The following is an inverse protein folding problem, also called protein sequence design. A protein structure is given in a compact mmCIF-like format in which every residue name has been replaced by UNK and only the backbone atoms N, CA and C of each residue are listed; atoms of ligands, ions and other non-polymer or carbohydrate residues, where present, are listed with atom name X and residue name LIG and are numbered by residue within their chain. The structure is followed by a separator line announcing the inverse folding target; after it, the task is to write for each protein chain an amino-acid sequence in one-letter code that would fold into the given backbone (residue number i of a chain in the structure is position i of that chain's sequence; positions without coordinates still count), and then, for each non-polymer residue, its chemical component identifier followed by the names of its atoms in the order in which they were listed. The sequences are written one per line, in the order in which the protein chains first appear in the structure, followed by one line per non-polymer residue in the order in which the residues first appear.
data_IF_534813850345
#
_entry.id   IF_534813850345
#
_cell.length_a   1.000
_cell.length_b   1.000
_cell.length_c   1.000
_cell.angle_alpha   90.00
_cell.angle_beta   90.00
_cell.angle_gamma   90.00
#
_symmetry.space_group_name_H-M   'P 1'
#
loop_
_entity.id
_entity.type
_entity.pdbx_description
1 polymer ?
#
# COMPACT_ATOMS: atom_id res chain seq x y z
N UNK A 1 -65.64 -0.55 -31.08
CA UNK A 1 -65.42 1.00 -30.23
C UNK A 1 -65.88 0.00 -28.84
N UNK A 2 -65.32 -0.20 -28.03
CA UNK A 2 -65.67 -0.67 -26.38
C UNK A 2 -65.24 -0.24 -25.80
N UNK A 3 -66.06 1.16 -24.55
CA UNK A 3 -65.53 2.28 -23.87
C UNK A 3 -65.85 1.24 -22.69
N UNK A 4 -64.27 1.71 -22.43
CA UNK A 4 -63.72 1.27 -20.67
C UNK A 4 -64.54 2.37 -19.66
N UNK A 5 -65.53 1.48 -18.88
CA UNK A 5 -66.27 1.69 -18.25
C UNK A 5 -65.11 1.87 -16.72
N UNK A 6 -65.08 3.52 -16.47
CA UNK A 6 -64.99 4.20 -15.18
C UNK A 6 -65.26 3.84 -14.29
N UNK A 7 -64.78 3.14 -12.89
CA UNK A 7 -65.49 2.58 -11.82
C UNK A 7 -65.35 4.12 -11.19
N UNK A 8 -66.29 4.60 -10.92
CA UNK A 8 -66.04 5.70 -9.84
C UNK A 8 -65.93 5.02 -8.10
N UNK A 9 -64.71 5.15 -7.42
CA UNK A 9 -64.66 4.76 -6.23
C UNK A 9 -65.42 5.57 -5.15
N UNK A 10 -65.80 5.35 -4.43
CA UNK A 10 -66.87 6.35 -3.36
C UNK A 10 -65.52 7.10 -2.75
N UNK A 11 -66.24 7.99 -1.75
CA UNK A 11 -65.07 8.79 -0.92
C UNK A 11 -64.55 7.64 -0.03
N UNK A 12 -64.82 6.68 0.82
CA UNK A 12 -63.92 6.16 1.93
C UNK A 12 -63.21 4.93 0.53
N UNK A 13 -63.38 4.54 -0.14
CA UNK A 13 -62.35 3.42 -1.08
C UNK A 13 -61.40 4.40 -1.59
N UNK A 14 -61.09 6.12 -2.32
CA UNK A 14 -60.31 6.67 -1.87
C UNK A 14 -59.37 6.98 -1.07
N UNK A 15 -59.77 7.14 0.49
CA UNK A 15 -58.52 7.18 1.38
C UNK A 15 -58.66 5.95 1.69
N UNK A 16 -59.10 4.96 1.23
CA UNK A 16 -58.47 3.76 1.94
C UNK A 16 -57.19 3.01 0.75
N UNK A 17 -57.44 3.93 -0.75
CA UNK A 17 -56.27 3.65 -1.41
C UNK A 17 -55.09 4.69 -1.63
N UNK A 18 -55.70 5.46 -1.27
CA UNK A 18 -54.66 6.60 -0.56
C UNK A 18 -53.29 6.25 0.57
N UNK A 19 -54.33 5.70 1.76
CA UNK A 19 -53.63 5.13 3.01
C UNK A 19 -52.74 4.05 2.41
N UNK A 20 -53.17 3.00 1.33
CA UNK A 20 -52.56 1.69 0.94
C UNK A 20 -51.64 2.24 0.18
N UNK A 21 -51.15 3.27 -0.93
CA UNK A 21 -50.72 4.03 -1.69
C UNK A 21 -49.47 4.62 -0.98
N UNK A 22 -49.74 5.11 0.26
CA UNK A 22 -48.73 6.14 0.90
C UNK A 22 -48.24 4.78 1.94
N UNK A 23 -48.46 3.94 2.53
CA UNK A 23 -48.25 2.44 3.00
C UNK A 23 -47.24 1.95 2.21
N UNK A 24 -47.65 1.60 1.40
CA UNK A 24 -46.63 1.18 0.30
C UNK A 24 -45.62 1.74 -0.06
N UNK A 25 -45.54 3.15 0.37
CA UNK A 25 -44.55 4.22 -0.66
C UNK A 25 -43.59 4.17 0.69
N UNK A 26 -44.04 4.15 2.03
CA UNK A 26 -43.36 3.89 2.90
C UNK A 26 -42.31 2.87 3.24
N UNK A 27 -43.23 1.89 2.94
CA UNK A 27 -42.67 0.46 3.51
C UNK A 27 -41.53 0.10 2.16
N UNK A 28 -41.39 0.91 0.63
CA UNK A 28 -40.55 0.84 -0.12
C UNK A 28 -39.35 1.72 0.09
N UNK A 29 -39.65 2.91 0.84
CA UNK A 29 -38.43 3.63 1.45
C UNK A 29 -37.77 3.53 2.34
N UNK A 30 -38.30 2.33 3.10
CA UNK A 30 -37.87 1.82 4.11
C UNK A 30 -36.98 0.56 3.88
N UNK A 31 -37.47 0.00 2.74
CA UNK A 31 -36.51 -1.12 2.05
C UNK A 31 -35.07 -0.38 1.39
N UNK A 32 -35.12 0.90 0.94
CA UNK A 32 -34.31 1.43 0.31
C UNK A 32 -32.80 1.92 1.56
N UNK A 33 -33.56 2.13 2.33
CA UNK A 33 -32.55 2.81 3.29
C UNK A 33 -31.96 1.95 4.21
N UNK A 34 -32.10 0.89 4.22
CA UNK A 34 -31.36 -0.45 4.70
C UNK A 34 -30.15 -1.18 4.01
N UNK A 35 -29.78 -1.15 3.12
CA UNK A 35 -28.64 -1.12 2.07
C UNK A 35 -27.42 -1.31 3.24
N UNK A 36 -27.28 -2.05 4.13
CA UNK A 36 -25.35 -1.48 4.44
C UNK A 36 -24.52 -1.66 3.59
N UNK A 37 -24.49 0.05 3.45
CA UNK A 37 -22.93 0.08 2.58
C UNK A 37 -21.81 -0.51 3.32
N UNK A 38 -21.41 -1.05 3.34
CA UNK A 38 -20.06 -2.44 3.48
C UNK A 38 -19.19 -1.54 2.71
N UNK A 39 -19.04 -0.38 2.74
CA UNK A 39 -17.48 -0.24 1.57
C UNK A 39 -16.35 -1.41 2.28
N UNK A 40 -15.95 -2.06 1.30
CA UNK A 40 -14.82 -3.03 1.24
C UNK A 40 -13.94 -2.98 0.03
N UNK A 41 -12.79 -2.36 0.65
CA UNK A 41 -11.77 -1.98 -0.28
C UNK A 41 -10.92 -2.94 -0.56
N UNK A 42 -10.88 -3.70 -2.37
CA UNK A 42 -10.38 -4.41 -2.99
C UNK A 42 -8.81 -4.01 -3.50
N UNK A 43 -7.77 -4.45 -3.37
CA UNK A 43 -6.41 -4.84 -3.56
C UNK A 43 -6.69 -5.50 -5.40
N UNK A 44 -5.89 -5.47 -6.20
CA UNK A 44 -5.80 -5.97 -7.75
C UNK A 44 -4.64 -5.59 -8.59
N UNK A 45 -4.02 -6.40 -8.96
CA UNK A 45 -2.77 -6.00 -10.22
C UNK A 45 -2.64 -6.17 -11.55
N UNK A 46 -3.13 -4.89 -12.13
CA UNK A 46 -3.30 -4.74 -13.84
C UNK A 46 -1.62 -4.14 -14.43
N UNK A 47 -1.53 -4.83 -14.91
CA UNK A 47 0.07 -4.64 -15.93
C UNK A 47 1.21 -4.08 -14.99
N UNK A 48 1.22 -4.82 -14.05
CA UNK A 48 2.48 -4.82 -12.81
C UNK A 48 2.05 -3.93 -12.25
N UNK A 49 1.26 -2.56 -12.36
CA UNK A 49 0.68 -1.56 -11.05
C UNK A 49 -0.65 -2.17 -10.69
N UNK A 50 -0.17 -1.57 -8.97
CA UNK A 50 -1.02 -2.31 -8.14
C UNK A 50 -2.65 -1.06 -8.11
N UNK A 51 -3.52 -1.63 -8.01
CA UNK A 51 -4.85 -0.68 -7.87
C UNK A 51 -5.49 -1.17 -6.70
N UNK A 52 -6.33 -0.27 -5.77
CA UNK A 52 -7.02 -0.18 -4.40
C UNK A 52 -8.06 0.43 -4.83
N UNK A 53 -9.58 -0.25 -4.52
CA UNK A 53 -10.87 0.13 -5.34
C UNK A 53 -11.52 0.07 -4.01
N UNK A 54 -12.72 0.91 -3.60
CA UNK A 54 -14.01 0.54 -2.99
C UNK A 54 -15.28 0.36 -3.84
N UNK A 55 -14.96 0.63 -5.13
CA UNK A 55 -15.64 0.30 -6.04
C UNK A 55 -14.72 -0.51 -7.22
N UNK A 56 -15.27 -2.01 -7.17
CA UNK A 56 -15.02 -3.34 -7.66
C UNK A 56 -15.03 -3.29 -9.45
N UNK A 57 -14.45 -2.32 -10.24
CA UNK A 57 -14.73 -2.68 -11.98
C UNK A 57 -15.49 -4.04 -12.62
N UNK A 58 -16.25 -4.16 -13.24
CA UNK A 58 -17.10 -5.28 -13.83
C UNK A 58 -16.16 -6.22 -14.17
N UNK A 59 -14.78 -5.81 -14.59
CA UNK A 59 -13.70 -6.29 -15.20
C UNK A 59 -12.29 -6.99 -14.10
N UNK A 60 -12.91 -7.33 -13.14
CA UNK A 60 -12.02 -7.39 -12.06
C UNK A 60 -10.90 -8.55 -12.61
N UNK A 61 -9.95 -8.62 -12.20
CA UNK A 61 -8.80 -10.31 -12.36
C UNK A 61 -9.23 -10.80 -11.30
N UNK A 62 -9.67 -12.40 -11.77
CA UNK A 62 -9.05 -13.22 -10.52
C UNK A 62 -8.49 -13.77 -9.86
N UNK A 63 -7.15 -12.93 -9.37
CA UNK A 63 -6.58 -12.76 -8.50
C UNK A 63 -6.93 -11.57 -7.25
N UNK A 64 -8.14 -11.40 -7.68
CA UNK A 64 -7.75 -9.95 -6.83
C UNK A 64 -8.18 -10.45 -5.29
N UNK A 65 -7.93 -9.51 -4.35
CA UNK A 65 -7.87 -9.85 -3.03
C UNK A 65 -8.62 -8.82 -1.98
N UNK A 66 -9.50 -9.31 -1.46
CA UNK A 66 -10.77 -8.08 -0.34
C UNK A 66 -9.15 -7.74 0.44
N UNK A 67 -9.23 -6.79 0.55
CA UNK A 67 -8.18 -6.07 1.56
C UNK A 67 -9.09 -6.24 3.08
N UNK A 68 -9.01 -7.50 3.39
CA UNK A 68 -9.57 -7.25 5.32
C UNK A 68 -8.85 -6.70 6.10
N UNK A 69 -8.79 -5.17 6.44
CA UNK A 69 -8.47 -3.98 7.55
C UNK A 69 -9.05 -5.04 8.45
N UNK A 70 -8.04 -5.40 9.44
CA UNK A 70 -8.67 -6.54 10.64
C UNK A 70 -9.25 -5.58 11.45
N UNK A 71 -11.08 -5.59 11.47
CA UNK A 71 -12.01 -5.17 11.36
C UNK A 71 -12.72 -5.86 12.41
N UNK A 72 -12.06 -5.61 13.99
CA UNK A 72 -12.56 -5.59 15.29
C UNK A 72 -13.86 -4.67 15.43
N UNK A 73 -15.18 -4.89 15.05
CA UNK A 73 -15.98 -3.86 14.92
C UNK A 73 -16.10 -2.93 16.21
N UNK A 74 -15.53 -1.83 16.07
CA UNK A 74 -14.83 -1.07 17.28
C UNK A 74 -16.57 -0.82 18.37
N UNK A 75 -16.12 -0.94 19.62
CA UNK A 75 -17.76 -0.73 20.50
C UNK A 75 -17.85 0.56 20.29
N UNK A 76 -19.66 0.36 20.09
CA UNK A 76 -20.90 1.34 19.94
C UNK A 76 -20.68 2.56 20.80
N UNK A 77 -20.45 3.67 20.32
CA UNK A 77 -19.65 4.96 21.46
C UNK A 77 -21.48 4.55 22.37
N UNK A 78 -21.20 4.78 23.92
CA UNK A 78 -22.42 5.00 24.53
C UNK A 78 -23.30 5.87 24.36
N UNK A 79 -24.76 4.99 23.87
CA UNK A 79 -26.02 6.07 23.12
C UNK A 79 -26.31 7.62 24.09
N UNK A 80 -25.86 6.77 25.50
CA UNK A 80 -26.12 8.18 26.54
C UNK A 80 -25.12 9.39 26.49
N UNK A 81 -24.14 9.96 26.07
CA UNK A 81 -23.03 10.34 26.14
C UNK A 81 -22.44 10.67 27.30
N UNK A 82 -22.08 9.67 27.81
CA UNK A 82 -20.68 9.37 28.28
C UNK A 82 -19.65 9.97 28.09
N UNK A 83 -18.28 10.09 29.08
CA UNK A 83 -17.26 10.40 28.52
C UNK A 83 -16.26 8.99 28.78
N UNK A 84 -15.59 9.24 27.44
CA UNK A 84 -14.94 8.30 26.86
C UNK A 84 -13.54 7.50 27.98
N UNK A 85 -13.46 8.16 29.01
CA UNK A 85 -12.85 7.83 29.68
C UNK A 85 -13.13 7.95 31.23
N UNK A 86 -14.88 7.42 31.65
CA UNK A 86 -15.29 7.62 32.87
C UNK A 86 -14.40 7.09 34.46
N UNK A 87 -13.64 6.43 33.50
CA UNK A 87 -12.94 5.38 34.75
C UNK A 87 -11.34 6.10 35.04
N UNK A 88 -10.96 6.94 34.19
CA UNK A 88 -9.17 7.82 34.61
C UNK A 88 -9.84 8.46 35.11
N UNK A 89 -9.60 8.11 36.41
CA UNK A 89 -9.16 8.92 38.30
C UNK A 89 -8.08 10.08 37.74
N UNK A 90 -8.69 11.34 36.99
CA UNK A 90 -7.62 12.46 37.25
C UNK A 90 -7.95 13.32 38.59
N UNK A 91 -6.73 13.56 39.51
CA UNK A 91 -6.70 14.03 39.99
C UNK A 91 -6.09 15.30 39.80
N UNK A 92 -6.01 16.16 38.99
CA UNK A 92 -5.21 17.32 38.45
C UNK A 92 -5.78 17.94 37.36
N UNK A 93 -4.98 19.12 37.25
CA UNK A 93 -5.59 20.02 35.36
C UNK A 93 -5.12 19.30 34.64
N UNK A 94 -3.26 18.97 34.86
CA UNK A 94 -2.67 18.00 33.51
C UNK A 94 -3.42 16.50 33.78
N UNK A 95 -3.64 15.68 34.60
CA UNK A 95 -4.19 14.67 34.16
C UNK A 95 -5.37 14.63 33.68
N UNK A 96 -6.54 15.82 33.55
CA UNK A 96 -7.96 16.06 32.74
C UNK A 96 -7.08 16.42 31.36
N UNK A 97 -6.05 17.16 31.62
CA UNK A 97 -5.72 17.12 29.97
C UNK A 97 -5.10 15.99 29.46
N UNK A 98 -4.36 15.31 29.38
CA UNK A 98 -3.97 14.09 29.16
C UNK A 98 -5.24 12.73 28.84
N UNK A 99 -6.71 13.31 29.76
CA UNK A 99 -7.35 12.39 29.70
C UNK A 99 -8.11 12.97 28.07
N UNK A 100 -7.71 14.22 27.74
CA UNK A 100 -8.08 14.89 26.35
C UNK A 100 -7.60 14.59 25.19
N UNK A 101 -6.31 13.73 25.32
CA UNK A 101 -5.19 13.35 24.74
C UNK A 101 -5.68 12.22 23.81
N UNK A 102 -5.35 12.34 22.85
CA UNK A 102 -5.28 10.89 21.74
C UNK A 102 -4.78 10.74 21.48
N UNK A 103 -3.61 8.84 21.21
CA UNK A 103 -2.51 8.74 19.94
C UNK A 103 -3.97 8.46 18.88
N UNK A 104 -3.48 9.05 17.18
CA UNK A 104 -3.91 8.24 15.93
C UNK A 104 -2.74 7.72 15.11
N UNK A 105 -3.29 5.95 14.62
CA UNK A 105 -2.65 5.63 14.34
C UNK A 105 -3.36 5.46 13.02
N UNK A 106 -2.34 5.66 11.82
CA UNK A 106 -3.09 5.91 10.51
C UNK A 106 -2.18 5.13 9.44
N UNK A 107 -3.01 4.49 8.42
CA UNK A 107 -1.57 4.12 7.26
C UNK A 107 -0.32 5.27 6.96
N UNK A 108 -0.64 6.28 6.96
CA UNK A 108 0.47 6.79 6.88
C UNK A 108 1.35 7.11 8.67
N UNK A 109 1.35 6.85 9.22
CA UNK A 109 2.34 6.92 10.50
C UNK A 109 1.04 7.11 11.98
N UNK A 110 2.07 7.61 12.95
CA UNK A 110 1.74 7.74 14.46
C UNK A 110 1.25 9.00 14.31
N UNK A 111 0.29 9.73 14.96
CA UNK A 111 0.35 11.43 15.44
C UNK A 111 -0.41 11.89 17.09
N UNK A 112 -0.23 12.73 17.24
CA UNK A 112 -1.61 13.11 18.59
C UNK A 112 -2.71 13.56 17.59
N UNK A 113 -3.67 13.39 18.74
CA UNK A 113 -4.79 14.58 18.70
C UNK A 113 -5.48 14.79 19.84
N UNK A 114 -6.12 16.29 20.14
CA UNK A 114 -7.43 16.40 21.23
C UNK A 114 -8.74 16.45 20.75
N UNK A 115 -9.19 15.56 21.73
CA UNK A 115 -10.69 16.03 21.94
C UNK A 115 -10.81 17.38 22.15
N UNK A 116 -11.60 18.39 20.80
CA UNK A 116 -12.34 19.44 21.10
C UNK A 116 -13.51 19.43 21.67
N UNK A 117 -14.22 18.72 21.27
CA UNK A 117 -16.01 18.44 22.11
C UNK A 117 -16.18 17.64 22.52
N UNK A 118 -16.85 17.49 23.87
CA UNK A 118 -17.76 16.09 23.90
C UNK A 118 -18.52 15.09 23.13
N UNK A 119 -18.37 15.69 21.37
CA UNK A 119 -18.74 14.90 20.96
C UNK A 119 -18.17 14.37 19.81
N UNK A 120 -16.95 14.10 20.19
CA UNK A 120 -15.84 13.37 19.63
C UNK A 120 -15.38 13.98 18.40
N UNK A 121 -15.35 15.30 18.72
CA UNK A 121 -14.37 16.19 17.27
C UNK A 121 -12.91 16.06 17.67
N UNK A 122 -12.47 15.33 16.75
CA UNK A 122 -10.85 15.58 17.10
C UNK A 122 -10.52 16.62 16.47
N UNK A 123 -9.36 17.79 17.05
CA UNK A 123 -7.96 18.21 16.26
C UNK A 123 -6.95 17.57 16.38
N UNK A 124 -6.31 17.46 14.80
CA UNK A 124 -4.97 16.63 14.73
C UNK A 124 -4.25 17.44 13.43
N UNK A 125 -3.07 17.18 13.39
CA UNK A 125 -2.68 17.71 12.35
C UNK A 125 -2.68 16.88 10.87
N UNK A 126 -3.18 17.52 9.72
CA UNK A 126 -3.36 17.40 8.58
C UNK A 126 -2.39 15.76 8.33
N UNK A 127 -1.36 16.04 8.09
CA UNK A 127 0.06 14.54 7.71
C UNK A 127 -0.12 13.64 8.33
N UNK A 128 -1.30 13.46 9.82
CA UNK A 128 -1.26 12.16 10.62
C UNK A 128 -2.47 11.69 9.68
N UNK A 129 -3.32 12.05 9.06
CA UNK A 129 -5.24 11.58 8.60
C UNK A 129 -4.59 11.74 7.30
N UNK A 130 -3.86 13.17 6.47
CA UNK A 130 -3.57 12.49 5.13
C UNK A 130 -2.34 13.40 4.75
N UNK A 131 -1.93 12.26 3.35
CA UNK A 131 -0.80 12.83 3.08
C UNK A 131 -0.98 14.56 2.43
N UNK A 132 0.27 15.41 2.75
CA UNK A 132 0.31 16.46 2.00
C UNK A 132 1.18 16.42 0.71
N UNK A 133 0.52 17.55 -0.01
CA UNK A 133 0.89 17.44 -1.01
C UNK A 133 2.39 17.72 -1.20
N UNK A 134 2.93 18.51 -1.05
CA UNK A 134 4.35 19.14 -0.67
C UNK A 134 5.43 17.56 -0.31
N UNK A 135 5.12 16.52 0.99
CA UNK A 135 5.47 15.35 1.31
C UNK A 135 5.66 14.40 0.32
N UNK A 136 4.42 14.45 -0.20
CA UNK A 136 4.43 13.19 -1.28
C UNK A 136 5.47 13.55 -2.31
N UNK A 137 5.41 14.81 -2.73
CA UNK A 137 5.93 15.06 -3.97
C UNK A 137 7.34 14.92 -3.30
N UNK A 138 8.19 15.07 -2.45
CA UNK A 138 9.09 15.01 -2.06
C UNK A 138 9.99 13.38 -1.85
N UNK A 139 8.60 12.91 -1.72
CA UNK A 139 8.77 11.55 -1.86
C UNK A 139 9.07 10.68 -2.97
N UNK A 140 8.28 11.35 -3.64
CA UNK A 140 8.01 10.86 -5.15
C UNK A 140 9.44 11.37 -6.32
N UNK A 141 10.00 12.37 -5.44
CA UNK A 141 11.19 12.72 -5.75
C UNK A 141 12.17 12.03 -5.82
N UNK A 142 12.31 11.58 -4.52
CA UNK A 142 13.40 10.64 -3.80
C UNK A 142 13.66 9.57 -4.10
N UNK A 143 12.34 8.85 -4.58
CA UNK A 143 12.02 7.77 -5.32
C UNK A 143 12.28 7.49 -6.44
N UNK A 144 12.46 9.14 -7.81
CA UNK A 144 12.77 8.66 -8.45
C UNK A 144 14.31 9.11 -8.70
N UNK A 145 14.71 9.65 -7.77
CA UNK A 145 16.30 9.37 -7.54
C UNK A 145 17.06 8.40 -7.61
N UNK A 146 16.47 7.37 -6.75
CA UNK A 146 17.42 6.04 -6.57
C UNK A 146 16.38 5.10 -8.19
N UNK A 147 15.28 4.70 -8.58
CA UNK A 147 15.12 5.08 -9.28
C UNK A 147 16.32 4.86 -10.74
N UNK A 148 16.64 6.19 -10.93
CA UNK A 148 17.29 5.87 -11.73
C UNK A 148 19.16 6.29 -11.37
N UNK A 149 19.41 5.93 -10.21
CA UNK A 149 20.49 5.24 -9.75
C UNK A 149 20.47 3.83 -10.00
N UNK A 150 19.36 3.12 -9.45
CA UNK A 150 19.11 1.92 -10.31
C UNK A 150 19.50 1.22 -11.53
N UNK A 151 19.13 2.41 -12.35
CA UNK A 151 19.73 2.00 -13.83
C UNK A 151 20.82 2.54 -14.09
N UNK A 152 21.35 3.31 -13.72
CA UNK A 152 22.92 3.54 -14.07
C UNK A 152 23.71 2.52 -13.24
N UNK A 153 23.50 2.04 -12.12
CA UNK A 153 24.07 0.70 -11.67
C UNK A 153 23.32 -0.84 -12.43
N UNK A 154 22.62 -1.09 -12.91
CA UNK A 154 22.24 -2.08 -13.88
C UNK A 154 23.23 -2.07 -15.42
N UNK A 155 23.00 -0.58 -15.78
CA UNK A 155 24.21 -0.54 -16.93
C UNK A 155 25.46 -0.79 -16.75
N UNK A 156 26.27 -0.50 -15.16
CA UNK A 156 27.66 -0.48 -15.53
C UNK A 156 27.48 -2.28 -15.19
N UNK A 157 26.71 -2.83 -14.48
CA UNK A 157 27.03 -4.49 -14.18
C UNK A 157 26.69 -5.02 -15.49
N UNK A 158 25.82 -4.45 -16.61
CA UNK A 158 25.77 -5.02 -18.04
C UNK A 158 27.22 -4.74 -18.80
N UNK A 159 27.96 -3.82 -18.70
CA UNK A 159 28.98 -3.14 -19.39
C UNK A 159 30.19 -4.38 -18.37
N UNK A 160 30.14 -4.01 -17.25
CA UNK A 160 31.27 -5.09 -16.74
C UNK A 160 30.70 -6.95 -17.10
N UNK A 161 29.31 -7.25 -16.72
CA UNK A 161 29.31 -8.64 -17.69
C UNK A 161 29.89 -8.98 -19.35
N UNK A 162 29.92 -7.73 -19.88
CA UNK A 162 30.74 -7.83 -21.37
C UNK A 162 32.21 -7.98 -21.19
N UNK A 163 32.49 -6.94 -20.10
CA UNK A 163 34.12 -7.17 -20.32
C UNK A 163 34.52 -8.43 -19.83
N UNK A 164 34.25 -8.81 -18.30
CA UNK A 164 34.23 -10.53 -17.88
C UNK A 164 33.62 -11.56 -19.17
N UNK A 165 32.70 -11.28 -20.04
CA UNK A 165 32.95 -12.63 -21.50
C UNK A 165 34.32 -12.26 -22.41
N UNK A 166 34.51 -11.07 -22.76
CA UNK A 166 36.08 -10.97 -24.01
C UNK A 166 37.03 -11.33 -22.68
N UNK A 167 37.10 -11.34 -21.59
CA UNK A 167 38.03 -11.32 -20.99
C UNK A 167 38.35 -13.37 -20.86
N UNK A 168 37.24 -13.95 -20.64
CA UNK A 168 36.79 -15.17 -20.81
C UNK A 168 37.64 -15.39 -22.19
N UNK A 169 36.80 -15.11 -23.50
CA UNK A 169 37.02 -15.41 -24.30
C UNK A 169 38.43 -15.32 -25.21
N UNK A 170 39.42 -14.47 -24.30
CA UNK A 170 41.13 -14.41 -24.33
C UNK A 170 41.87 -15.17 -23.81
N UNK A 171 41.30 -15.50 -22.45
CA UNK A 171 42.05 -16.81 -21.76
C UNK A 171 41.78 -18.18 -22.31
N UNK A 172 40.51 -18.27 -23.50
CA UNK A 172 40.57 -19.95 -24.09
C UNK A 172 41.61 -19.41 -25.22
N UNK A 173 41.86 -18.25 -26.14
CA UNK A 173 42.86 -17.46 -27.04
C UNK A 173 44.16 -18.37 -26.60
N UNK A 174 44.71 -17.38 -25.38
CA UNK A 174 45.84 -17.64 -24.67
C UNK A 174 46.23 -19.39 -24.24
N UNK A 175 45.06 -19.94 -24.05
CA UNK A 175 45.21 -21.26 -24.04
C UNK A 175 45.50 -22.15 -25.04
N UNK A 176 44.78 -22.12 -25.78
CA UNK A 176 45.04 -22.64 -27.48
C UNK A 176 46.30 -21.97 -27.78
N UNK A 177 46.67 -20.75 -27.73
CA UNK A 177 48.23 -20.36 -28.31
C UNK A 177 49.33 -21.27 -27.83
N UNK A 178 49.20 -21.32 -26.17
CA UNK A 178 50.27 -22.20 -25.40
C UNK A 178 50.28 -23.43 -25.95
N UNK A 179 48.88 -24.75 -26.31
CA UNK A 179 48.75 -25.54 -27.06
C UNK A 179 49.54 -25.57 -28.07
N UNK A 180 49.70 -24.58 -29.43
CA UNK A 180 49.92 -24.68 -30.58
C UNK A 180 51.59 -24.54 -30.87
N UNK A 181 51.79 -24.03 -29.56
CA UNK A 181 53.35 -23.52 -29.43
C UNK A 181 54.38 -24.44 -29.42
N UNK A 182 55.42 -24.56 -30.11
CA UNK A 182 56.35 -25.65 -30.06
C UNK A 182 57.76 -25.13 -29.41
N UNK A 183 58.03 -24.11 -29.61
CA UNK A 183 59.34 -23.42 -28.36
C UNK A 183 59.27 -23.57 -27.09
N UNK A 184 59.85 -24.40 -26.78
CA UNK A 184 59.01 -25.06 -25.03
C UNK A 184 59.25 -23.41 -23.93
N UNK A 185 60.32 -22.58 -24.29
CA UNK A 185 60.14 -21.03 -23.41
C UNK A 185 59.14 -20.36 -23.77
N UNK A 186 58.47 -20.19 -25.06
CA UNK A 186 57.19 -19.54 -25.43
C UNK A 186 56.66 -20.23 -24.75
N UNK A 187 56.16 -21.33 -24.86
CA UNK A 187 54.82 -22.54 -24.24
C UNK A 187 55.41 -22.17 -22.60
N UNK A 188 56.25 -22.10 -22.28
CA UNK A 188 56.30 -22.34 -20.71
C UNK A 188 55.80 -20.21 -20.35
N UNK A 189 56.18 -19.63 -21.31
CA UNK A 189 55.20 -17.71 -21.14
C UNK A 189 54.07 -17.94 -20.90
N UNK A 190 53.41 -18.72 -21.96
CA UNK A 190 51.84 -18.16 -22.59
C UNK A 190 51.40 -19.48 -21.46
N UNK A 191 51.86 -20.25 -20.76
CA UNK A 191 51.08 -21.32 -19.20
C UNK A 191 50.98 -20.34 -18.09
N UNK A 192 52.37 -19.58 -17.98
CA UNK A 192 52.43 -18.76 -17.05
C UNK A 192 51.33 -17.47 -17.17
N UNK A 193 51.44 -17.15 -18.08
CA UNK A 193 50.54 -15.82 -18.12
C UNK A 193 48.59 -16.44 -18.27
N UNK A 194 48.70 -17.53 -18.68
CA UNK A 194 47.19 -18.19 -18.98
C UNK A 194 47.05 -18.31 -17.33
N UNK A 195 47.96 -18.83 -16.34
CA UNK A 195 47.31 -19.01 -14.85
C UNK A 195 47.17 -17.73 -14.32
N UNK A 196 48.27 -16.93 -14.41
CA UNK A 196 47.70 -15.52 -13.63
C UNK A 196 46.69 -14.53 -14.45
N UNK A 197 46.35 -14.92 -15.37
CA UNK A 197 45.43 -14.40 -15.76
C UNK A 197 44.01 -15.20 -15.65
N UNK A 198 43.78 -16.35 -15.63
CA UNK A 198 42.91 -16.69 -15.21
C UNK A 198 42.16 -16.67 -13.48
N UNK A 199 43.47 -16.74 -12.81
CA UNK A 199 43.25 -16.16 -11.25
C UNK A 199 42.56 -14.96 -11.36
N UNK A 200 42.94 -14.16 -11.88
CA UNK A 200 42.67 -12.70 -11.83
C UNK A 200 41.67 -12.67 -12.57
N UNK A 201 40.66 -13.28 -13.23
CA UNK A 201 39.34 -13.11 -13.77
C UNK A 201 38.28 -14.12 -12.83
N UNK A 202 39.14 -15.36 -12.30
CA UNK A 202 38.07 -15.82 -11.20
C UNK A 202 37.57 -14.94 -10.11
N UNK A 203 38.74 -14.49 -9.72
CA UNK A 203 38.53 -13.38 -8.34
C UNK A 203 37.64 -12.04 -8.82
N UNK A 204 37.73 -11.65 -10.32
CA UNK A 204 36.70 -10.52 -10.84
C UNK A 204 35.53 -11.13 -10.36
N UNK A 205 35.25 -12.22 -11.56
CA UNK A 205 33.75 -12.83 -11.34
C UNK A 205 33.54 -13.14 -10.16
N UNK A 206 33.96 -13.53 -9.35
CA UNK A 206 33.40 -13.74 -7.61
C UNK A 206 33.07 -12.67 -6.81
N UNK A 207 33.72 -11.49 -7.89
CA UNK A 207 33.25 -10.29 -6.89
C UNK A 207 32.25 -9.71 -7.68
N UNK A 208 32.32 -9.73 -8.79
CA UNK A 208 31.18 -9.54 -9.82
C UNK A 208 29.75 -10.00 -9.34
N UNK A 209 29.96 -11.41 -9.14
CA UNK A 209 28.85 -12.05 -8.45
C UNK A 209 28.23 -11.90 -7.38
N UNK A 210 29.01 -11.10 -6.25
CA UNK A 210 29.20 -11.38 -5.12
C UNK A 210 27.79 -9.89 -5.28
N UNK A 211 28.23 -8.75 -5.81
CA UNK A 211 28.43 -7.92 -5.76
C UNK A 211 26.57 -7.99 -6.53
N UNK A 212 26.86 -8.51 -7.42
CA UNK A 212 25.54 -8.33 -8.49
C UNK A 212 24.30 -9.25 -7.62
N UNK A 213 24.50 -9.76 -6.84
CA UNK A 213 23.37 -10.40 -5.67
C UNK A 213 23.05 -9.60 -4.87
N UNK A 214 23.77 -8.84 -3.71
CA UNK A 214 23.41 -7.74 -3.25
C UNK A 214 22.70 -6.60 -4.27
N UNK A 215 23.56 -6.06 -4.80
CA UNK A 215 22.27 -5.35 -5.56
C UNK A 215 21.19 -5.97 -5.83
N UNK A 216 20.93 -7.16 -6.21
CA UNK A 216 19.51 -7.60 -6.92
C UNK A 216 18.50 -7.31 -5.39
N UNK A 217 19.39 -7.92 -4.24
CA UNK A 217 18.57 -7.84 -3.18
C UNK A 217 17.98 -6.78 -2.52
N UNK A 218 19.15 -5.86 -2.84
CA UNK A 218 18.56 -3.93 -2.42
C UNK A 218 17.72 -3.79 -3.41
N UNK A 219 17.62 -3.92 -4.63
CA UNK A 219 16.82 -3.36 -5.73
C UNK A 219 15.29 -4.20 -5.21
N UNK A 220 15.23 -5.54 -5.07
CA UNK A 220 13.75 -6.08 -4.45
C UNK A 220 13.45 -5.18 -3.24
N UNK A 221 13.96 -5.10 -1.93
CA UNK A 221 14.43 -4.15 -1.02
C UNK A 221 13.64 -2.83 -1.25
N UNK A 222 13.94 -2.28 -2.21
CA UNK A 222 13.51 -1.16 -2.90
C UNK A 222 12.19 -0.68 -3.54
N UNK A 223 11.89 -1.96 -4.18
CA UNK A 223 10.81 -2.23 -4.95
C UNK A 223 9.39 -2.44 -4.20
N UNK A 224 9.92 -3.56 -2.91
CA UNK A 224 8.81 -3.75 -1.96
C UNK A 224 8.37 -2.50 -1.26
N UNK A 225 9.22 -1.97 -0.78
CA UNK A 225 9.48 -0.88 0.28
C UNK A 225 8.38 0.36 -0.66
N UNK A 226 8.73 0.21 -1.95
CA UNK A 226 7.83 1.27 -2.77
C UNK A 226 6.44 0.95 -2.69
N UNK A 227 6.30 -0.16 -3.18
CA UNK A 227 5.01 -0.96 -3.47
C UNK A 227 3.80 -1.11 -2.12
N UNK A 228 4.77 -0.56 -0.48
CA UNK A 228 4.06 -0.79 0.94
C UNK A 228 3.74 0.87 0.94
N UNK A 229 4.50 1.70 0.58
CA UNK A 229 4.32 3.06 0.71
C UNK A 229 3.44 3.45 -0.09
N UNK A 230 3.36 3.33 -1.49
CA UNK A 230 1.98 3.77 -2.46
C UNK A 230 0.69 2.59 -2.43
N UNK A 231 0.34 1.60 -1.34
CA UNK A 231 -0.34 0.70 -0.51
C UNK A 231 -0.88 1.54 0.44
N UNK A 232 -0.24 2.28 1.43
CA UNK A 232 -0.28 2.62 2.51
C UNK A 232 -1.04 4.79 1.94
N UNK A 233 -0.55 5.04 1.44
CA UNK A 233 -0.89 6.45 0.61
C UNK A 233 -2.50 6.02 -0.29
N UNK A 234 -2.71 5.14 -1.05
CA UNK A 234 -3.77 4.53 -1.43
C UNK A 234 -4.86 4.60 -0.40
N UNK A 235 -4.39 3.27 0.44
CA UNK A 235 -5.37 3.55 1.72
C UNK A 235 -5.79 4.69 2.61
N UNK A 236 -4.73 5.48 3.07
CA UNK A 236 -5.12 6.69 3.25
C UNK A 236 -5.82 7.67 2.82
N UNK A 237 -6.20 7.58 1.46
CA UNK A 237 -6.40 8.32 0.54
C UNK A 237 -8.01 7.96 0.48
N UNK A 238 -8.30 6.54 0.28
CA UNK A 238 -9.53 5.84 0.33
C UNK A 238 -10.20 6.04 1.74
N UNK A 239 -9.43 5.02 2.93
CA UNK A 239 -10.09 4.91 3.74
C UNK A 239 -11.12 5.85 4.86
N UNK A 240 -10.47 6.99 4.89
CA UNK A 240 -10.77 7.87 6.11
C UNK A 240 -10.34 7.19 7.28
N UNK A 241 -10.02 5.75 7.61
CA UNK A 241 -9.84 5.33 8.81
C UNK A 241 -8.38 5.45 9.23
N UNK A 242 -9.03 5.34 10.78
CA UNK A 242 -7.77 5.77 11.55
C UNK A 242 -8.17 4.90 12.99
N UNK A 243 -6.92 4.67 13.68
CA UNK A 243 -7.08 4.04 15.02
C UNK A 243 -6.97 5.06 15.72
N UNK A 244 -7.72 5.42 16.62
CA UNK A 244 -7.59 6.47 18.00
C UNK A 244 -6.99 5.18 19.35
N UNK A 245 -6.33 5.74 19.78
CA UNK A 245 -5.82 5.12 21.61
C UNK A 245 -6.04 6.08 22.40
N UNK A 246 -7.18 5.94 23.24
CA UNK A 246 -6.90 6.81 24.68
C UNK A 246 -5.98 6.44 25.64
N UNK A 247 -6.15 7.11 26.69
CA UNK A 247 -5.00 7.09 27.70
C UNK A 247 -5.23 6.03 28.38
N UNK A 248 -5.97 5.50 28.59
CA UNK A 248 -6.34 3.71 29.04
C UNK A 248 -6.24 2.76 28.28
N UNK A 249 -5.55 3.17 27.35
CA UNK A 249 -5.08 2.40 25.93
C UNK A 249 -6.38 1.53 25.25
N UNK A 250 -7.24 2.34 25.47
CA UNK A 250 -8.70 1.38 24.90
C UNK A 250 -8.30 2.23 23.62
N UNK A 251 -8.53 1.11 22.51
CA UNK A 251 -8.25 1.63 20.70
C UNK A 251 -9.89 1.72 20.15
N UNK A 252 -9.89 2.39 19.24
CA UNK A 252 -11.25 2.88 18.80
C UNK A 252 -11.11 2.99 16.81
N UNK A 253 -11.40 2.01 16.32
CA UNK A 253 -11.40 2.25 14.77
C UNK A 253 -12.64 3.13 14.16
N UNK A 254 -11.98 4.17 13.65
CA UNK A 254 -12.92 5.16 13.21
C UNK A 254 -12.46 5.08 11.75
#
# INVERSE_FOLDING_TARGET
MTRLNAIELTADQRYATILLLFLSLVGLLAILLTSPCSAQIYKYQKNGIWYYTDAPPADMPPDSQQVIESTSPSPRPPADGRLLLDNYAARNAIERAVAGTIAIKSPLGYGSGFFITPHGHIITNKHVIRSTNQMTEQNETQFRQVEERIDQIEKQFADEAQRLFNFKARLEQLKTAAEQESNLQRKQAYLEDYKENTNSYQKWHADYDSRRKQFESEKNAFHSGRAGYDYSKSVADLAQSFTIVLADNTEFYV
#
